data_IF_119566593732
#
_entry.id   IF_119566593732
#
_cell.length_a   1.000
_cell.length_b   1.000
_cell.length_c   1.000
_cell.angle_alpha   90.00
_cell.angle_beta   90.00
_cell.angle_gamma   90.00
#
_symmetry.space_group_name_H-M   'P 1'
#
loop_
_entity.id
_entity.type
_entity.pdbx_description
1 polymer ?
#
# COMPACT_ATOMS: atom_id res chain seq x y z
N UNK A 1 -5.31 -15.13 -1.47
CA UNK A 1 -6.41 -14.26 -1.63
C UNK A 1 -6.64 -12.81 -1.62
N UNK A 2 -7.29 -12.44 -1.39
CA UNK A 2 -7.44 -10.82 -1.67
C UNK A 2 -6.25 -9.86 -0.67
N UNK A 3 -5.68 -10.26 0.04
CA UNK A 3 -4.57 -9.52 0.21
C UNK A 3 -3.35 -9.46 -0.87
N UNK A 4 -2.98 -10.85 -0.93
CA UNK A 4 -1.81 -11.47 -1.70
C UNK A 4 -2.03 -10.97 -3.36
N UNK A 5 -3.34 -10.96 -3.71
CA UNK A 5 -3.57 -10.30 -5.07
C UNK A 5 -3.44 -8.90 -5.05
N UNK A 6 -3.81 -8.06 -4.00
CA UNK A 6 -3.42 -6.52 -4.01
C UNK A 6 -1.93 -6.24 -3.89
N UNK A 7 -1.30 -6.99 -3.24
CA UNK A 7 -0.24 -6.98 -2.85
C UNK A 7 0.95 -6.93 -4.64
N UNK A 8 0.17 -8.36 -4.89
CA UNK A 8 0.62 -8.28 -6.25
C UNK A 8 0.28 -7.46 -7.24
N UNK A 9 -0.64 -6.71 -7.09
CA UNK A 9 -0.88 -5.52 -8.17
C UNK A 9 -0.40 -3.97 -7.88
N UNK A 10 -0.23 -4.37 -6.41
CA UNK A 10 0.65 -3.01 -6.16
C UNK A 10 2.39 -3.22 -6.60
N UNK A 11 2.69 -4.41 -5.81
CA UNK A 11 3.94 -4.67 -7.22
C UNK A 11 4.27 -4.29 -8.80
N UNK A 12 3.44 -5.01 -9.34
CA UNK A 12 3.15 -4.36 -10.58
C UNK A 12 2.81 -3.00 -10.89
N UNK A 13 2.17 -2.67 -10.21
CA UNK A 13 2.17 -1.02 -10.91
C UNK A 13 3.49 -0.39 -10.05
N UNK A 14 4.41 -0.90 -9.28
CA UNK A 14 5.10 -0.14 -8.90
C UNK A 14 6.88 -0.74 -10.26
N UNK A 15 6.60 -1.88 -10.99
CA UNK A 15 7.08 -2.33 -12.14
C UNK A 15 6.78 -1.40 -13.38
N UNK A 16 5.52 -0.96 -13.24
CA UNK A 16 5.34 -0.66 -14.79
C UNK A 16 5.93 0.87 -14.85
N UNK A 17 6.21 1.42 -13.51
CA UNK A 17 6.73 2.82 -13.75
C UNK A 17 8.45 3.09 -13.19
N UNK A 18 9.37 1.94 -13.43
CA UNK A 18 10.31 1.82 -13.12
C UNK A 18 11.60 2.45 -14.33
N UNK A 19 12.36 3.37 -13.89
CA UNK A 19 13.01 4.33 -14.30
C UNK A 19 12.41 5.28 -14.92
N UNK A 20 11.04 5.68 -14.48
CA UNK A 20 10.24 6.44 -15.17
C UNK A 20 10.01 7.74 -14.23
N UNK A 21 10.59 7.74 -12.69
CA UNK A 21 9.49 8.30 -11.93
C UNK A 21 10.30 9.76 -11.94
N UNK A 22 10.08 10.84 -11.77
CA UNK A 22 10.12 11.91 -11.21
C UNK A 22 10.60 11.82 -9.66
N UNK A 23 11.03 12.71 -9.43
CA UNK A 23 11.54 13.45 -8.21
C UNK A 23 11.00 13.37 -7.29
N UNK A 24 9.61 14.53 -7.18
CA UNK A 24 8.52 14.56 -6.71
C UNK A 24 7.42 13.67 -6.64
N UNK A 25 7.25 12.64 -8.13
CA UNK A 25 6.59 11.57 -7.64
C UNK A 25 7.26 10.07 -6.87
N UNK A 26 8.41 10.61 -6.60
CA UNK A 26 9.12 9.32 -6.35
C UNK A 26 8.65 10.10 -4.20
N UNK A 27 8.88 10.93 -4.54
CA UNK A 27 8.78 11.29 -2.63
C UNK A 27 7.16 10.96 -2.52
N UNK A 28 6.13 11.27 -3.29
CA UNK A 28 4.75 10.77 -3.13
C UNK A 28 4.48 9.77 -3.06
N UNK A 29 4.96 8.90 -3.71
CA UNK A 29 4.67 7.03 -3.70
C UNK A 29 5.54 6.56 -2.26
N UNK A 30 6.40 7.42 -1.99
CA UNK A 30 7.15 7.23 -0.83
C UNK A 30 6.36 6.77 0.48
N UNK A 31 5.53 8.35 0.69
CA UNK A 31 4.88 8.51 1.71
C UNK A 31 3.64 7.52 1.09
N UNK A 32 3.21 7.47 0.43
CA UNK A 32 1.67 6.62 0.40
C UNK A 32 2.12 4.97 0.88
N UNK A 33 3.57 4.59 0.49
CA UNK A 33 3.78 3.32 0.54
C UNK A 33 3.90 3.41 2.47
N UNK A 34 4.69 4.30 2.75
CA UNK A 34 5.15 4.35 3.89
C UNK A 34 3.65 4.78 5.22
N UNK A 35 2.84 5.05 4.61
CA UNK A 35 1.76 5.61 4.92
C UNK A 35 0.12 4.25 5.35
N UNK A 36 0.64 3.74 4.26
CA UNK A 36 0.17 2.48 3.87
C UNK A 36 0.98 1.05 4.60
N UNK A 37 2.01 1.37 5.03
CA UNK A 37 2.77 0.43 5.86
C UNK A 37 2.40 0.76 7.45
N UNK A 38 2.10 1.99 7.81
CA UNK A 38 1.94 2.31 8.78
C UNK A 38 0.50 2.01 9.45
N UNK A 39 -0.31 1.98 8.65
CA UNK A 39 -1.95 1.88 8.41
C UNK A 39 -2.26 0.55 8.79
N UNK A 40 -1.28 -0.16 8.24
CA UNK A 40 -1.28 -2.11 8.38
C UNK A 40 -0.86 -2.36 9.84
N UNK A 41 0.16 -1.90 10.16
CA UNK A 41 0.89 -1.78 11.14
C UNK A 41 -0.08 -1.74 12.21
N UNK A 42 -0.47 -0.48 12.47
CA UNK A 42 -1.61 0.52 13.53
C UNK A 42 -2.80 -0.26 14.14
N UNK A 43 -3.62 -0.72 12.50
CA UNK A 43 -4.84 -1.88 12.31
C UNK A 43 -5.75 -0.21 12.25
N UNK A 44 -7.07 -0.85 12.13
CA UNK A 44 -7.69 -0.41 12.24
C UNK A 44 -8.51 0.54 13.89
N UNK A 45 -8.44 1.50 13.50
CA UNK A 45 -8.33 2.34 14.56
C UNK A 45 -9.54 2.54 15.24
N UNK A 46 -10.83 2.60 14.38
CA UNK A 46 -12.34 2.55 14.90
C UNK A 46 -13.13 1.36 14.61
N UNK A 47 -12.36 0.65 14.22
CA UNK A 47 -13.01 -0.48 13.30
C UNK A 47 -13.95 -1.48 14.62
N UNK A 48 -14.87 -1.55 14.80
CA UNK A 48 -14.92 -2.27 15.85
C UNK A 48 -15.35 -3.65 14.98
N UNK A 49 -15.99 -3.90 14.35
CA UNK A 49 -16.23 -4.82 13.52
C UNK A 49 -15.21 -5.64 13.20
N UNK A 50 -14.93 -6.18 12.73
CA UNK A 50 -14.42 -6.40 12.10
C UNK A 50 -13.93 -7.12 11.87
N UNK A 51 -13.50 -7.73 11.88
CA UNK A 51 -13.51 -8.89 11.86
C UNK A 51 -12.69 -9.56 11.20
N UNK A 52 -12.77 -9.32 10.91
CA UNK A 52 -12.49 -10.03 10.13
C UNK A 52 -11.96 -10.50 9.65
N UNK A 53 -12.18 -10.98 9.54
CA UNK A 53 -11.52 -10.61 9.02
C UNK A 53 -10.82 -11.58 8.57
N UNK A 54 -10.31 -12.05 8.22
CA UNK A 54 -9.75 -11.98 7.61
C UNK A 54 -8.91 -12.93 7.80
#
# INVERSE_FOLDING_TARGET
AEIHEAVHNLRHALQMHHGRWSPEEVLRVRDLLNNTAKAIVDGPVVQPVQEQAE
#
